data_IF_251017468573
#
_entry.id   IF_251017468573
#
_cell.length_a   1.000
_cell.length_b   1.000
_cell.length_c   1.000
_cell.angle_alpha   90.00
_cell.angle_beta   90.00
_cell.angle_gamma   90.00
#
_symmetry.space_group_name_H-M   'P 1'
#
loop_
_entity.id
_entity.type
_entity.pdbx_description
1 polymer ?
#
# COMPACT_ATOMS: atom_id res chain seq x y z
N UNK A 1 7.35 -24.57 -22.51
CA UNK A 1 5.91 -23.62 -21.53
C UNK A 1 6.60 -22.09 -21.14
N UNK A 2 6.15 -21.48 -21.98
CA UNK A 2 6.56 -20.30 -21.73
C UNK A 2 6.09 -19.64 -20.64
N UNK A 3 7.10 -19.35 -19.39
CA UNK A 3 6.80 -18.86 -18.30
C UNK A 3 6.78 -17.06 -18.74
N UNK A 4 5.56 -16.16 -18.80
CA UNK A 4 5.29 -15.08 -18.77
C UNK A 4 5.57 -14.56 -17.75
N UNK A 5 6.76 -14.20 -17.57
CA UNK A 5 6.75 -13.14 -16.44
C UNK A 5 5.84 -11.92 -16.40
N UNK A 6 4.73 -12.21 -16.14
CA UNK A 6 3.83 -11.26 -15.74
C UNK A 6 4.76 -10.32 -14.99
N UNK A 7 5.00 -9.03 -16.27
CA UNK A 7 5.19 -7.75 -15.23
C UNK A 7 3.64 -7.36 -14.97
N UNK A 8 3.84 -7.51 -13.75
CA UNK A 8 2.84 -7.36 -12.75
C UNK A 8 2.67 -5.50 -13.01
N UNK A 9 1.46 -4.96 -13.54
CA UNK A 9 1.78 -3.61 -13.92
C UNK A 9 0.96 -2.88 -12.72
N UNK A 10 2.28 -2.67 -11.99
CA UNK A 10 1.83 -1.45 -10.17
C UNK A 10 1.54 -0.53 -11.24
N UNK A 11 0.84 0.29 -10.49
CA UNK A 11 0.82 1.79 -10.64
C UNK A 11 1.85 2.63 -9.57
N UNK A 12 2.70 1.72 -9.96
CA UNK A 12 4.31 2.34 -8.79
C UNK A 12 5.49 1.98 -10.38
N UNK A 13 6.20 3.10 -9.43
CA UNK A 13 7.97 2.91 -10.15
C UNK A 13 8.08 3.00 -11.74
N UNK A 14 7.35 4.22 -11.64
CA UNK A 14 7.49 4.28 -13.39
C UNK A 14 9.10 4.92 -13.16
N UNK A 15 9.32 5.15 -14.53
CA UNK A 15 11.14 5.32 -15.18
C UNK A 15 12.00 4.63 -13.65
N UNK A 16 11.50 3.95 -12.92
CA UNK A 16 12.38 3.86 -12.29
C UNK A 16 12.28 4.47 -10.97
N UNK A 17 11.30 5.19 -10.53
CA UNK A 17 11.31 6.87 -9.43
C UNK A 17 10.13 6.04 -8.75
N UNK A 18 10.23 4.60 -8.02
CA UNK A 18 9.15 4.08 -7.01
C UNK A 18 9.68 4.87 -5.44
N UNK A 19 10.60 5.06 -5.25
CA UNK A 19 11.22 5.29 -4.02
C UNK A 19 10.77 7.33 -3.94
N UNK A 20 10.74 7.56 -5.17
CA UNK A 20 10.25 8.73 -5.00
C UNK A 20 8.75 9.17 -4.43
N UNK A 21 8.06 8.27 -5.36
CA UNK A 21 6.78 8.07 -5.53
C UNK A 21 6.50 7.52 -3.82
N UNK A 22 6.53 6.85 -3.40
CA UNK A 22 6.46 6.00 -1.96
C UNK A 22 6.61 7.18 -1.22
N UNK A 23 7.89 8.35 -1.47
CA UNK A 23 8.07 9.02 -0.18
C UNK A 23 6.87 10.10 -0.43
N UNK A 24 6.56 10.95 -1.38
CA UNK A 24 5.69 11.42 -2.27
C UNK A 24 4.29 11.17 -0.71
N UNK A 25 4.48 10.21 -1.06
CA UNK A 25 2.93 9.24 -0.80
C UNK A 25 2.75 8.77 0.93
N UNK A 26 4.15 8.90 1.29
CA UNK A 26 4.16 8.28 2.63
C UNK A 26 5.02 9.71 3.80
N UNK A 27 5.28 10.39 3.25
CA UNK A 27 6.17 11.51 3.75
C UNK A 27 7.41 10.68 4.39
N UNK A 28 7.13 9.49 4.95
CA UNK A 28 8.39 9.00 6.02
C UNK A 28 9.54 7.62 5.28
N UNK A 29 9.09 7.55 4.04
CA UNK A 29 9.97 6.58 3.18
C UNK A 29 11.40 7.38 2.85
N UNK A 30 12.49 6.01 3.32
CA UNK A 30 13.74 7.14 3.10
C UNK A 30 13.96 7.12 2.23
N UNK A 31 14.84 8.08 1.15
CA UNK A 31 14.96 8.13 0.18
C UNK A 31 16.38 6.94 -0.50
N UNK A 32 17.38 6.50 0.37
CA UNK A 32 18.20 6.25 -0.13
C UNK A 32 17.82 4.16 0.07
N UNK A 33 15.82 3.99 0.27
CA UNK A 33 15.26 2.82 0.35
C UNK A 33 15.85 2.14 -0.67
N UNK A 34 15.76 0.65 -1.17
CA UNK A 34 15.72 -0.16 -2.22
C UNK A 34 14.27 -0.33 -2.79
N UNK A 35 13.86 0.54 -3.80
CA UNK A 35 12.62 -0.16 -4.37
C UNK A 35 12.26 -2.00 -4.30
N UNK A 36 13.04 -2.18 -4.20
CA UNK A 36 13.41 -4.01 -4.72
C UNK A 36 12.61 -4.61 -3.38
N UNK A 37 12.98 -3.52 -2.02
CA UNK A 37 12.65 -4.25 -0.65
C UNK A 37 11.04 -4.29 -0.66
N UNK A 38 10.67 -2.82 -0.91
CA UNK A 38 8.86 -3.30 -0.93
C UNK A 38 7.85 -3.37 -1.98
N UNK A 39 8.49 -3.30 -3.13
CA UNK A 39 7.96 -4.07 -4.73
C UNK A 39 7.12 -5.55 -4.76
N UNK A 40 7.75 -6.45 -3.80
CA UNK A 40 6.79 -7.85 -3.35
C UNK A 40 5.34 -6.98 -2.48
N UNK A 41 5.64 -6.17 -1.47
CA UNK A 41 4.44 -5.75 -0.40
C UNK A 41 3.56 -4.87 -1.55
N UNK A 42 4.29 -4.30 -2.07
CA UNK A 42 3.02 -3.36 -3.07
C UNK A 42 2.28 -3.89 -3.99
N UNK A 43 2.74 -5.38 -4.72
CA UNK A 43 2.19 -5.82 -5.18
C UNK A 43 1.01 -7.08 -4.39
N UNK A 44 1.39 -7.40 -3.34
CA UNK A 44 -0.01 -8.21 -2.61
C UNK A 44 -0.88 -6.90 -2.13
N UNK A 45 -0.58 -5.79 -1.74
CA UNK A 45 -1.35 -4.99 -1.38
C UNK A 45 -2.06 -4.24 -2.42
N UNK A 46 -1.95 -3.78 -3.56
CA UNK A 46 -2.72 -3.78 -5.11
C UNK A 46 -3.65 -4.99 -4.74
N UNK A 47 -3.37 -6.10 -4.79
CA UNK A 47 -4.53 -7.13 -4.82
C UNK A 47 -5.56 -7.15 -3.83
N UNK A 48 -5.01 -6.51 -2.42
CA UNK A 48 -5.94 -6.30 -1.38
C UNK A 48 -6.54 -5.04 -1.72
N UNK A 49 -6.41 -3.97 -2.00
CA UNK A 49 -6.93 -3.28 -2.92
C UNK A 49 -7.91 -3.30 -3.94
N UNK A 50 -7.22 -3.95 -4.53
CA UNK A 50 -7.83 -4.28 -5.90
C UNK A 50 -9.46 -5.42 -5.84
N UNK A 51 -9.39 -5.62 -4.75
CA UNK A 51 -10.49 -6.52 -4.16
C UNK A 51 -11.43 -5.84 -3.74
N UNK A 52 -11.38 -4.55 -3.05
CA UNK A 52 -11.96 -3.82 -2.35
C UNK A 52 -12.34 -2.98 -3.54
N UNK A 53 -11.99 -2.32 -4.70
CA UNK A 53 -12.52 -1.09 -5.39
C UNK A 53 -12.89 -1.79 -6.64
N UNK A 54 -12.71 -3.00 -6.70
CA UNK A 54 -13.27 -3.65 -8.18
C UNK A 54 -11.78 -3.32 -9.25
N UNK A 55 -11.92 -4.95 -10.08
CA UNK A 55 -10.90 -4.81 -10.93
C UNK A 55 -11.19 -3.73 -12.12
N UNK A 56 -12.03 -3.07 -12.83
CA UNK A 56 -12.30 -2.87 -13.61
C UNK A 56 -11.69 -0.65 -12.75
N UNK A 57 -12.04 -0.43 -12.10
CA UNK A 57 -11.73 0.67 -11.65
C UNK A 57 -9.50 0.48 -11.74
N UNK A 58 -9.53 -0.42 -11.09
CA UNK A 58 -7.93 -0.30 -11.05
C UNK A 58 -6.96 -0.08 -12.47
N UNK A 59 -7.88 -1.56 -13.44
CA UNK A 59 -7.11 -1.57 -14.53
C UNK A 59 -6.91 -0.02 -15.68
N UNK A 60 -8.70 0.65 -14.99
CA UNK A 60 -8.52 2.36 -15.74
C UNK A 60 -7.33 3.26 -15.14
N UNK A 61 -7.09 3.12 -13.68
CA UNK A 61 -5.95 3.64 -13.26
C UNK A 61 -4.65 3.47 -13.58
N UNK A 62 -4.32 2.45 -13.98
CA UNK A 62 -3.31 1.18 -14.31
C UNK A 62 -2.77 1.87 -15.61
N UNK A 63 -3.85 1.62 -16.95
CA UNK A 63 -3.79 1.77 -18.29
C UNK A 63 -3.45 3.87 -18.12
N UNK A 64 -4.39 4.72 -17.31
CA UNK A 64 -3.57 6.09 -17.46
C UNK A 64 -2.44 6.22 -17.06
N UNK A 65 -2.00 5.38 -16.00
CA UNK A 65 -0.58 5.63 -15.22
C UNK A 65 0.20 5.09 -16.51
N UNK A 66 -0.13 3.91 -17.33
CA UNK A 66 1.33 3.99 -18.02
C UNK A 66 0.80 4.92 -19.38
N UNK A 67 -0.01 5.30 -19.50
CA UNK A 67 -0.07 6.11 -20.97
C UNK A 67 0.37 7.67 -20.63
N UNK A 68 0.67 7.95 -19.68
CA UNK A 68 1.18 9.23 -19.24
C UNK A 68 -0.24 10.19 -19.35
N UNK A 69 -1.97 9.69 -18.92
CA UNK A 69 -2.72 10.73 -19.14
C UNK A 69 -2.13 12.15 -18.43
N UNK A 70 -2.68 12.84 -18.62
CA UNK A 70 -2.72 14.40 -18.18
C UNK A 70 -4.31 15.03 -17.51
N UNK A 71 -4.97 13.79 -17.89
CA UNK A 71 -6.40 14.12 -17.38
C UNK A 71 -6.59 14.14 -15.65
N UNK A 72 -7.08 15.28 -14.95
CA UNK A 72 -6.44 15.69 -13.89
C UNK A 72 -7.70 14.92 -12.81
N UNK A 73 -8.74 14.43 -12.98
CA UNK A 73 -9.20 13.31 -12.39
C UNK A 73 -8.91 11.84 -12.60
N UNK A 74 -8.18 11.57 -13.65
CA UNK A 74 -7.77 10.38 -13.69
C UNK A 74 -6.19 10.51 -12.55
N UNK A 75 -5.74 11.55 -12.90
CA UNK A 75 -4.34 11.46 -11.56
C UNK A 75 -4.59 11.55 -10.51
N UNK A 76 -5.85 12.18 -10.21
CA UNK A 76 -6.38 12.33 -8.66
C UNK A 76 -6.82 10.70 -8.62
N UNK A 77 -7.67 10.17 -9.07
CA UNK A 77 -7.59 8.92 -8.75
C UNK A 77 -6.46 7.58 -8.53
N UNK A 78 -5.51 7.90 -9.57
CA UNK A 78 -4.16 7.50 -9.72
C UNK A 78 -3.68 7.28 -7.67
N UNK A 79 -3.50 8.78 -7.35
CA UNK A 79 -3.41 8.49 -6.14
C UNK A 79 -3.55 8.42 -5.31
N UNK A 80 -5.30 8.56 -5.40
CA UNK A 80 -6.46 8.00 -3.97
C UNK A 80 -6.04 6.70 -4.25
N UNK A 81 -5.78 5.77 -5.21
CA UNK A 81 -5.22 4.16 -4.92
C UNK A 81 -3.84 4.07 -4.71
N UNK A 82 -3.07 4.51 -5.12
CA UNK A 82 -1.78 4.51 -4.71
C UNK A 82 -1.28 4.68 -3.04
N UNK A 83 -1.92 5.98 -2.69
CA UNK A 83 -1.73 6.07 -1.16
C UNK A 83 -2.20 4.98 0.12
N UNK A 84 -3.08 4.33 0.22
CA UNK A 84 -3.03 2.81 0.82
C UNK A 84 -2.68 1.92 0.46
N UNK A 85 -2.03 1.79 -0.87
CA UNK A 85 -1.56 1.04 -1.39
C UNK A 85 0.38 0.69 -0.39
N UNK A 86 0.40 2.12 -0.65
CA UNK A 86 1.96 3.05 -0.33
C UNK A 86 1.93 3.09 1.47
N UNK A 87 1.28 2.91 1.99
CA UNK A 87 1.21 3.06 3.59
C UNK A 87 1.27 1.72 3.96
N UNK A 88 0.27 0.76 3.52
CA UNK A 88 0.63 -0.52 4.32
C UNK A 88 1.43 -1.28 3.74
N UNK A 89 2.24 -1.23 2.27
CA UNK A 89 3.21 -2.05 2.16
C UNK A 89 4.54 -1.08 2.47
N UNK A 90 4.98 -0.21 2.88
CA UNK A 90 5.81 0.54 4.01
C UNK A 90 5.83 -0.39 5.55
N UNK A 91 4.69 -0.03 5.82
CA UNK A 91 4.27 -0.53 7.49
C UNK A 91 4.91 -2.52 6.96
N UNK A 92 4.51 -2.81 6.38
CA UNK A 92 4.88 -4.31 6.19
C UNK A 92 6.97 -4.70 5.67
N UNK A 93 7.05 -3.59 5.04
CA UNK A 93 8.30 -3.59 4.85
C UNK A 93 9.02 -3.33 6.22
N UNK A 94 8.89 -2.41 6.93
CA UNK A 94 9.18 -2.01 8.30
C UNK A 94 9.47 -3.31 9.11
N UNK A 95 7.77 -3.61 9.75
CA UNK A 95 8.10 -5.24 10.15
C UNK A 95 8.75 -5.93 9.81
N UNK A 96 9.32 -6.16 8.64
CA UNK A 96 9.94 -7.33 8.18
C UNK A 96 11.52 -6.89 8.18
N UNK A 97 11.68 -5.51 8.41
CA UNK A 97 12.87 -5.58 8.77
C UNK A 97 13.31 -4.84 9.96
N UNK A 98 12.77 -5.42 10.78
CA UNK A 98 13.23 -5.35 12.25
C UNK A 98 14.08 -6.58 13.14
N UNK A 99 14.18 -7.36 11.92
CA UNK A 99 14.96 -8.48 12.39
C UNK A 99 15.89 -8.78 10.54
N UNK A 100 17.03 -8.92 10.70
CA UNK A 100 17.91 -9.33 9.82
C UNK A 100 17.54 -10.59 9.70
N UNK A 101 18.14 -11.66 8.33
CA UNK A 101 18.04 -12.95 7.83
C UNK A 101 18.80 -12.90 7.11
N UNK A 102 19.81 -13.66 7.25
CA UNK A 102 21.50 -14.39 6.63
C UNK A 102 21.52 -15.14 7.12
N UNK A 103 22.96 -15.80 6.66
CA UNK A 103 23.40 -17.36 6.24
C UNK A 103 22.94 -17.54 8.00
N UNK A 104 23.43 -17.20 9.10
CA UNK A 104 23.32 -18.03 10.41
C UNK A 104 22.08 -17.72 11.10
N UNK A 105 21.05 -17.57 10.25
CA UNK A 105 19.97 -16.91 10.65
C UNK A 105 19.54 -15.80 10.94
N UNK A 106 18.08 -15.97 11.93
CA UNK A 106 17.48 -14.56 12.25
C UNK A 106 18.65 -13.69 13.12
N UNK A 107 19.26 -12.70 12.85
CA UNK A 107 19.83 -11.82 13.70
C UNK A 107 19.46 -10.37 13.76
N UNK A 108 19.65 -9.91 14.94
CA UNK A 108 19.64 -8.49 15.56
C UNK A 108 21.09 -7.57 15.23
N UNK A 109 20.90 -6.61 14.29
CA UNK A 109 21.70 -5.94 13.94
C UNK A 109 21.61 -4.23 14.58
N UNK A 110 23.00 -3.94 15.30
CA UNK A 110 22.62 -2.51 15.98
C UNK A 110 23.98 -2.08 15.92
N UNK A 111 24.36 -0.68 15.54
CA UNK A 111 25.37 -0.18 15.94
C UNK A 111 25.57 0.34 17.49
N UNK A 112 25.77 -0.87 17.86
CA UNK A 112 25.95 -0.23 19.87
C UNK A 112 26.67 0.70 20.10
N UNK A 113 27.47 1.69 19.33
CA UNK A 113 27.62 2.95 19.73
C UNK A 113 27.18 4.24 19.00
N UNK A 114 26.19 4.41 18.22
CA UNK A 114 25.44 5.46 17.66
C UNK A 114 23.99 4.92 17.62
N UNK A 115 23.28 4.21 17.35
CA UNK A 115 22.37 3.72 17.29
C UNK A 115 21.54 2.74 18.67
N UNK A 116 20.08 3.46 19.20
CA UNK A 116 19.41 3.09 20.32
C UNK A 116 18.06 1.92 19.21
N UNK A 117 17.91 1.15 20.03
CA UNK A 117 16.41 0.25 20.16
C UNK A 117 14.98 1.38 20.50
N UNK A 118 14.45 1.57 19.43
CA UNK A 118 12.69 1.76 20.38
C UNK A 118 12.46 0.48 20.97
N UNK A 119 11.36 0.96 22.18
CA UNK A 119 10.73 -0.23 23.10
C UNK A 119 9.81 -0.66 22.21
N UNK A 120 9.41 -1.78 22.89
CA UNK A 120 8.48 -2.54 22.02
C UNK A 120 6.73 -1.82 21.42
N UNK A 121 6.11 -0.98 22.87
CA UNK A 121 5.50 0.01 23.10
C UNK A 121 5.29 1.13 21.95
N UNK A 122 7.09 1.80 21.46
CA UNK A 122 7.28 2.29 20.71
C UNK A 122 6.65 1.87 18.99
N UNK A 123 7.57 0.53 18.83
CA UNK A 123 7.02 0.11 17.59
C UNK A 123 5.52 -0.03 17.21
N UNK A 124 4.88 -0.61 18.52
CA UNK A 124 3.26 -0.59 18.45
C UNK A 124 2.61 0.24 18.41
N UNK A 125 2.74 1.40 19.02
CA UNK A 125 2.46 2.85 18.68
C UNK A 125 2.25 3.34 17.00
N UNK A 126 3.31 2.93 16.70
CA UNK A 126 4.03 3.28 15.41
C UNK A 126 3.01 2.46 14.49
N UNK A 127 3.19 0.92 14.51
CA UNK A 127 2.21 0.46 13.79
C UNK A 127 0.70 0.37 13.64
N UNK A 128 0.15 1.13 15.10
CA UNK A 128 -0.98 1.00 15.22
C UNK A 128 -1.07 2.76 14.24
N UNK A 129 -0.46 3.44 14.31
CA UNK A 129 -0.54 4.66 13.39
C UNK A 129 -0.52 4.37 11.70
N UNK A 130 0.34 3.85 11.52
CA UNK A 130 0.12 3.73 10.08
C UNK A 130 -1.05 3.10 9.85
N UNK A 131 -1.17 1.63 10.20
CA UNK A 131 -2.87 0.94 10.23
C UNK A 131 -3.80 2.14 10.27
N UNK A 132 -4.07 3.04 11.30
CA UNK A 132 -5.09 3.84 11.54
C UNK A 132 -4.83 4.69 9.67
N UNK A 133 -3.76 5.14 9.72
CA UNK A 133 -3.72 5.98 8.29
C UNK A 133 -4.00 4.98 7.13
N UNK A 134 -3.49 4.00 6.98
CA UNK A 134 -4.41 2.94 5.87
C UNK A 134 -5.30 3.15 5.32
N UNK A 135 -6.41 2.99 6.54
CA UNK A 135 -8.04 2.89 7.08
C UNK A 135 -8.39 3.85 6.57
N UNK A 136 -7.74 5.35 6.69
CA UNK A 136 -8.05 6.31 6.19
C UNK A 136 -7.99 6.90 4.77
N UNK A 137 -6.97 6.42 4.67
CA UNK A 137 -6.75 6.52 2.78
C UNK A 137 -7.69 5.78 2.34
N UNK A 138 -8.29 4.40 2.75
CA UNK A 138 -8.90 3.17 1.88
C UNK A 138 -10.05 4.19 2.21
N UNK A 139 -10.83 5.14 3.30
CA UNK A 139 -12.35 5.32 3.54
C UNK A 139 -12.37 6.67 2.60
N UNK A 140 -10.88 7.79 2.49
CA UNK A 140 -10.87 8.82 1.60
C UNK A 140 -10.96 8.18 -0.09
N UNK A 141 -10.46 6.58 0.07
CA UNK A 141 -10.55 6.55 -1.50
C UNK A 141 -12.08 6.06 -1.92
N UNK A 142 -13.06 5.68 -1.05
CA UNK A 142 -14.12 5.23 -0.84
C UNK A 142 -14.92 5.81 -1.07
N UNK A 143 -14.86 7.01 -0.81
CA UNK A 143 -15.74 8.20 -0.52
C UNK A 143 -15.21 9.04 -1.90
N UNK A 144 -14.08 9.20 -2.25
CA UNK A 144 -14.17 9.54 -3.75
C UNK A 144 -14.99 8.91 -4.86
N UNK A 145 -14.87 7.23 -4.97
CA UNK A 145 -15.31 6.93 -5.62
C UNK A 145 -16.98 6.77 -5.53
N UNK A 146 -17.05 7.23 -4.27
CA UNK A 146 -18.76 7.08 -4.15
C UNK A 146 -19.36 8.55 -5.08
N UNK A 147 -18.86 9.93 -4.46
CA UNK A 147 -18.37 11.27 -5.20
C UNK A 147 -18.78 11.03 -6.83
N UNK A 148 -17.60 10.59 -7.50
CA UNK A 148 -17.41 10.84 -8.78
C UNK A 148 -18.05 9.63 -9.62
N UNK A 149 -18.94 9.02 -8.55
CA UNK A 149 -20.18 8.48 -9.57
C UNK A 149 -20.10 7.28 -10.62
N UNK A 150 -18.47 6.66 -10.65
CA UNK A 150 -17.76 5.82 -11.11
C UNK A 150 -19.23 4.32 -11.65
N UNK A 151 -19.36 4.70 -12.70
CA UNK A 151 -20.15 3.09 -13.27
C UNK A 151 -20.00 2.08 -12.78
N UNK A 152 -18.27 1.51 -12.85
CA UNK A 152 -17.54 0.06 -12.68
C UNK A 152 -17.68 0.28 -11.55
N UNK A 153 -17.69 1.44 -10.58
CA UNK A 153 -17.53 0.97 -8.82
C UNK A 153 -19.20 0.36 -8.31
N UNK A 154 -19.92 1.26 -9.16
CA UNK A 154 -21.67 0.88 -8.48
C UNK A 154 -21.84 -0.68 -8.99
N UNK A 155 -21.32 -1.13 -10.24
CA UNK A 155 -21.65 -2.55 -10.76
C UNK A 155 -20.69 -3.73 -10.09
N UNK A 156 -19.40 -3.55 -9.29
CA UNK A 156 -18.53 -3.93 -9.15
C UNK A 156 -18.61 -3.87 -7.51
N UNK A 157 -19.05 -3.13 -6.98
CA UNK A 157 -19.39 -3.21 -5.44
C UNK A 157 -19.79 -4.50 -4.40
N UNK A 158 -18.75 -5.17 -3.92
CA UNK A 158 -18.89 -6.15 -3.55
C UNK A 158 -19.92 -5.65 -2.50
N UNK A 159 -21.02 -5.97 -1.92
CA UNK A 159 -21.97 -5.89 -1.30
C UNK A 159 -21.47 -6.89 0.06
N UNK A 160 -21.02 -5.59 1.34
CA UNK A 160 -20.38 -6.34 2.28
C UNK A 160 -21.51 -7.54 2.50
N UNK A 161 -20.96 -8.57 2.63
CA UNK A 161 -21.79 -9.31 3.30
C UNK A 161 -21.73 -9.45 5.03
N UNK A 162 -23.41 -9.25 5.22
CA UNK A 162 -23.27 -9.00 6.60
C UNK A 162 -22.82 -9.95 7.68
N UNK A 163 -21.92 -10.55 7.72
CA UNK A 163 -21.00 -11.69 8.49
C UNK A 163 -19.97 -11.18 8.80
N UNK A 164 -18.63 -10.02 8.14
CA UNK A 164 -17.27 -9.70 7.34
C UNK A 164 -17.22 -8.64 9.19
N UNK A 165 -18.81 -7.82 9.06
CA UNK A 165 -18.13 -6.61 9.97
C UNK A 165 -18.42 -7.14 11.60
N UNK A 166 -19.26 -8.00 11.84
CA UNK A 166 -19.50 -7.77 13.14
C UNK A 166 -18.16 -8.73 14.38
N UNK A 167 -16.61 -8.88 13.78
CA UNK A 167 -15.25 -9.13 14.28
C UNK A 167 -14.80 -7.70 14.23
N UNK A 168 -15.11 -6.77 13.38
CA UNK A 168 -14.02 -5.03 13.57
C UNK A 168 -14.82 -3.76 14.78
N UNK A 169 -16.07 -4.64 15.21
CA UNK A 169 -16.77 -3.29 16.12
C UNK A 169 -17.17 -4.52 17.40
N UNK A 170 -16.76 -5.61 17.77
CA UNK A 170 -16.60 -6.50 18.20
C UNK A 170 -15.78 -6.11 20.03
N UNK A 171 -14.12 -5.91 19.81
CA UNK A 171 -13.45 -5.73 20.84
C UNK A 171 -12.85 -4.15 21.09
N UNK A 172 -14.45 -3.60 21.16
CA UNK A 172 -14.23 -2.27 22.30
C UNK A 172 -15.27 -2.28 22.90
N UNK A 173 -15.28 -2.87 23.37
CA UNK A 173 -16.24 -3.29 24.93
C UNK A 173 -15.31 -4.26 26.42
#
# INVERSE_FOLDING_TARGET
MKFYVKYNIMIFNKQNKGTEELRELTGNYYKNNDFSKVSAQIELVTEEVTAIIGQKIYKKAEKAYTENSEDKDIQKLIRKIQHPIAIMATLRMYQRNDLSHEDDGRKFKIDGVNEKLPWQWQLDRDDELHLEDYYKALDALIRYLNENDYSEWKQERVRPSRRHNKRLFSKRL
#
